data_IF_526221899346
#
_entry.id   IF_526221899346
#
_cell.length_a   1.000
_cell.length_b   1.000
_cell.length_c   1.000
_cell.angle_alpha   90.00
_cell.angle_beta   90.00
_cell.angle_gamma   90.00
#
_symmetry.space_group_name_H-M   'P 1'
#
loop_
_entity.id
_entity.type
_entity.pdbx_description
1 polymer ?
#
# COMPACT_ATOMS: atom_id res chain seq x y z
N UNK A 1 -7.99 -32.38 1.17
CA UNK A 1 -9.12 -31.62 0.62
C UNK A 1 -9.76 -31.32 1.47
N UNK A 2 -9.51 -30.15 2.24
CA UNK A 2 -10.62 -29.56 3.27
C UNK A 2 -10.86 -28.22 2.86
N UNK A 3 -12.53 -28.76 2.74
CA UNK A 3 -13.49 -27.46 2.41
C UNK A 3 -13.53 -26.92 3.80
N UNK A 4 -13.62 -25.96 4.01
CA UNK A 4 -14.18 -25.05 4.89
C UNK A 4 -15.38 -24.57 4.51
N UNK A 5 -16.83 -24.77 4.82
CA UNK A 5 -17.56 -24.43 4.84
C UNK A 5 -18.41 -23.21 5.29
N UNK A 6 -18.29 -21.99 5.72
CA UNK A 6 -19.10 -21.45 6.34
C UNK A 6 -20.25 -20.96 6.64
N UNK A 7 -21.07 -21.86 7.05
CA UNK A 7 -22.79 -21.93 6.73
C UNK A 7 -22.91 -20.46 8.01
N UNK A 8 -23.19 -19.33 7.66
CA UNK A 8 -24.53 -18.25 7.92
C UNK A 8 -25.93 -18.85 7.26
N UNK A 9 -26.67 -19.08 8.74
CA UNK A 9 -27.83 -19.08 8.40
C UNK A 9 -29.05 -18.39 7.56
N UNK A 10 -29.57 -18.28 6.61
CA UNK A 10 -30.50 -17.24 5.84
C UNK A 10 -31.59 -16.83 6.71
N UNK A 11 -31.36 -15.56 7.55
CA UNK A 11 -32.49 -14.44 7.76
C UNK A 11 -33.29 -13.90 6.70
N UNK A 12 -34.19 -14.07 5.98
CA UNK A 12 -34.98 -13.54 4.89
C UNK A 12 -35.52 -11.81 5.48
N UNK A 13 -34.17 -10.56 4.80
CA UNK A 13 -34.74 -9.19 5.42
C UNK A 13 -34.16 -8.59 4.30
N UNK A 14 -35.36 -7.99 3.33
CA UNK A 14 -35.08 -6.99 1.87
C UNK A 14 -33.99 -6.07 2.40
N UNK A 15 -33.11 -5.71 3.52
CA UNK A 15 -31.84 -4.66 3.26
C UNK A 15 -30.99 -5.38 3.67
N UNK A 16 -30.68 -6.82 3.60
CA UNK A 16 -29.28 -7.51 3.05
C UNK A 16 -28.13 -6.95 2.46
N UNK A 17 -27.14 -6.06 2.80
CA UNK A 17 -25.99 -6.16 1.65
C UNK A 17 -26.23 -7.17 0.69
N UNK A 18 -25.80 -6.80 -0.41
CA UNK A 18 -25.48 -8.05 -1.29
C UNK A 18 -24.01 -8.32 -0.77
N UNK A 19 -24.11 -9.92 -0.19
CA UNK A 19 -22.91 -10.50 0.27
C UNK A 19 -22.57 -11.54 -0.87
N UNK A 20 -21.71 -11.23 -1.70
CA UNK A 20 -20.99 -12.06 -2.41
C UNK A 20 -20.63 -12.95 -2.12
N UNK A 21 -20.88 -14.66 -2.26
CA UNK A 21 -20.17 -15.49 -1.55
C UNK A 21 -18.77 -15.43 -2.06
N UNK A 22 -17.59 -14.99 -1.52
CA UNK A 22 -16.44 -14.98 -1.66
C UNK A 22 -15.74 -16.43 -1.36
N UNK A 23 -15.19 -17.16 -2.00
CA UNK A 23 -14.86 -18.74 -1.87
C UNK A 23 -13.75 -18.39 -1.70
N UNK A 24 -12.42 -18.60 -0.96
CA UNK A 24 -11.29 -18.85 -1.02
C UNK A 24 -10.93 -20.12 -1.09
N UNK A 25 -9.98 -20.42 -2.06
CA UNK A 25 -9.04 -21.84 -2.39
C UNK A 25 -7.79 -21.49 -2.33
N UNK A 26 -7.34 -22.64 -1.56
CA UNK A 26 -5.66 -22.67 -1.51
C UNK A 26 -5.08 -23.13 -2.54
N UNK A 27 -3.90 -22.71 -3.15
CA UNK A 27 -3.06 -23.05 -4.22
C UNK A 27 -2.08 -23.85 -3.85
N UNK A 28 -1.32 -24.37 -4.44
CA UNK A 28 0.22 -24.80 -3.97
C UNK A 28 0.98 -23.57 -4.74
N UNK A 29 2.07 -23.79 -4.12
CA UNK A 29 2.79 -22.71 -5.11
C UNK A 29 3.76 -23.21 -5.94
N UNK A 30 3.18 -25.02 -6.83
CA UNK A 30 3.54 -25.11 -7.85
C UNK A 30 2.61 -24.95 -8.96
N UNK A 31 1.48 -24.65 -8.66
CA UNK A 31 -0.19 -24.41 -9.34
C UNK A 31 0.08 -22.75 -9.46
N UNK A 32 0.56 -21.90 -8.89
CA UNK A 32 0.80 -20.53 -9.33
C UNK A 32 0.44 -20.34 -10.16
N UNK A 33 -0.35 -19.51 -11.07
CA UNK A 33 -0.27 -19.79 -12.25
C UNK A 33 1.07 -18.12 -12.73
N UNK A 34 1.59 -18.10 -13.52
CA UNK A 34 2.71 -17.56 -13.78
C UNK A 34 1.99 -15.73 -14.05
N UNK A 35 2.65 -14.86 -13.58
CA UNK A 35 2.10 -13.37 -13.37
C UNK A 35 1.93 -13.06 -15.07
N UNK A 36 2.72 -13.37 -15.99
CA UNK A 36 2.52 -13.32 -17.37
C UNK A 36 0.81 -14.16 -17.75
N UNK A 37 0.23 -14.84 -17.36
CA UNK A 37 -0.70 -15.57 -17.58
C UNK A 37 -2.32 -14.90 -17.63
N UNK A 38 -2.40 -14.15 -17.00
CA UNK A 38 -3.32 -13.13 -16.31
C UNK A 38 -3.32 -12.19 -17.43
N UNK A 39 -4.91 -11.75 -17.91
CA UNK A 39 -5.17 -10.97 -19.05
C UNK A 39 -5.05 -9.71 -17.96
N UNK A 40 -4.95 -8.84 -18.68
CA UNK A 40 -5.39 -7.42 -17.91
C UNK A 40 -6.17 -6.97 -18.01
N UNK A 41 -7.09 -7.17 -18.86
CA UNK A 41 -8.57 -7.03 -19.04
C UNK A 41 -9.49 -7.24 -18.12
N UNK A 42 -9.30 -7.96 -17.64
CA UNK A 42 -10.05 -8.81 -16.78
C UNK A 42 -9.53 -9.48 -15.13
N UNK A 43 -8.84 -9.42 -14.97
CA UNK A 43 -8.05 -9.92 -13.96
C UNK A 43 -7.22 -8.89 -12.90
N UNK A 44 -7.61 -8.58 -11.70
CA UNK A 44 -7.12 -7.46 -10.57
C UNK A 44 -5.99 -8.96 -9.61
N UNK A 45 -4.69 -8.89 -9.93
CA UNK A 45 -3.93 -9.66 -8.79
C UNK A 45 -3.75 -8.70 -8.04
N UNK A 46 -3.41 -9.22 -6.57
CA UNK A 46 -3.22 -8.95 -5.33
C UNK A 46 -2.34 -9.63 -4.94
N UNK A 47 -1.04 -8.91 -4.74
CA UNK A 47 0.32 -9.62 -4.16
C UNK A 47 0.36 -9.02 -2.52
N UNK A 48 0.41 -10.03 -1.50
CA UNK A 48 1.14 -9.79 -0.42
C UNK A 48 2.29 -10.12 0.09
N UNK A 49 3.32 -9.18 -0.07
CA UNK A 49 4.55 -9.82 0.43
C UNK A 49 5.06 -9.21 1.74
N UNK A 50 6.40 -9.56 2.35
CA UNK A 50 6.29 -9.02 3.37
C UNK A 50 8.24 -7.95 3.04
N UNK A 51 8.46 -8.44 2.58
CA UNK A 51 9.71 -8.09 1.71
C UNK A 51 9.73 -6.97 0.27
N UNK A 52 9.53 -6.03 -0.21
CA UNK A 52 9.48 -5.21 -1.07
C UNK A 52 10.78 -6.00 -2.21
N UNK A 53 12.19 -6.12 -1.75
CA UNK A 53 13.16 -6.44 -2.73
C UNK A 53 12.78 -8.08 -2.71
N UNK A 54 11.96 -8.59 -2.69
CA UNK A 54 11.92 -10.08 -2.57
C UNK A 54 10.75 -10.45 -4.11
N UNK A 55 10.48 -9.50 -4.30
CA UNK A 55 9.09 -9.58 -4.89
C UNK A 55 9.93 -9.72 -6.28
N UNK A 56 9.80 -10.38 -7.46
CA UNK A 56 10.27 -10.16 -8.49
C UNK A 56 9.92 -9.29 -9.28
N UNK A 57 11.27 -8.67 -10.09
CA UNK A 57 11.47 -7.82 -11.63
C UNK A 57 9.92 -7.58 -12.08
N UNK A 58 9.19 -8.55 -12.63
CA UNK A 58 8.53 -8.67 -13.24
C UNK A 58 7.17 -8.18 -12.99
N UNK A 59 6.93 -8.32 -11.64
CA UNK A 59 5.64 -7.85 -10.86
C UNK A 59 6.24 -6.47 -10.50
N UNK A 60 7.22 -5.89 -10.58
CA UNK A 60 7.51 -4.14 -10.27
C UNK A 60 7.48 -3.58 -11.35
N UNK A 61 7.50 -4.26 -12.96
CA UNK A 61 6.96 -3.48 -13.75
C UNK A 61 5.56 -3.54 -14.54
N UNK A 62 5.13 -4.23 -13.56
CA UNK A 62 3.29 -4.68 -14.06
C UNK A 62 3.05 -4.09 -12.73
N UNK A 63 3.19 -3.13 -11.66
CA UNK A 63 2.30 -2.73 -10.51
C UNK A 63 1.62 -1.49 -10.54
N UNK A 64 0.47 -1.53 -10.65
CA UNK A 64 -0.33 -0.40 -10.56
C UNK A 64 -0.30 0.30 -9.13
N UNK A 65 -0.48 -0.35 -8.30
CA UNK A 65 -0.53 -0.14 -6.63
C UNK A 65 -0.29 -0.66 -5.68
N UNK A 66 1.06 0.12 -4.86
CA UNK A 66 1.95 -0.39 -4.08
C UNK A 66 1.24 0.17 -3.17
N UNK A 67 0.95 -0.67 -1.98
CA UNK A 67 0.48 -0.56 -0.69
C UNK A 67 1.52 -0.72 0.27
N UNK A 68 1.84 -0.12 1.56
CA UNK A 68 3.10 -0.50 2.41
C UNK A 68 2.13 -0.12 3.47
N UNK A 69 2.82 -1.29 4.38
CA UNK A 69 1.96 -1.37 6.00
C UNK A 69 3.14 -1.15 7.00
N UNK A 70 2.49 -0.87 8.10
CA UNK A 70 3.71 -1.48 9.09
C UNK A 70 4.51 -2.45 9.03
N UNK A 71 5.96 -2.25 8.99
CA UNK A 71 6.40 -4.44 8.97
C UNK A 71 7.01 -4.18 7.47
N UNK A 72 6.29 -3.88 7.09
CA UNK A 72 6.38 -4.70 5.38
C UNK A 72 7.39 -4.17 4.25
N UNK A 73 8.52 -2.95 5.14
CA UNK A 73 9.36 -2.06 4.28
C UNK A 73 10.24 -1.57 4.87
N UNK A 74 11.58 -1.47 4.55
CA UNK A 74 12.83 -0.94 5.15
C UNK A 74 13.11 0.49 4.94
N UNK A 75 13.98 0.67 5.21
CA UNK A 75 14.49 2.05 4.61
C UNK A 75 15.44 2.35 3.45
N UNK A 76 15.26 1.34 3.10
CA UNK A 76 16.10 1.24 1.28
C UNK A 76 14.73 1.02 0.51
N UNK A 77 13.62 0.21 0.58
CA UNK A 77 12.56 -0.10 -0.29
C UNK A 77 11.90 1.12 -0.06
N UNK A 78 11.30 1.94 1.08
CA UNK A 78 10.79 3.02 0.91
C UNK A 78 11.49 4.11 0.89
N UNK A 79 12.95 3.97 0.78
CA UNK A 79 13.49 4.94 -0.11
C UNK A 79 13.84 5.80 -1.55
N UNK A 80 13.63 3.87 -2.23
CA UNK A 80 13.52 3.56 -3.50
C UNK A 80 12.01 3.80 -4.23
N UNK A 81 11.14 4.17 -3.25
CA UNK A 81 10.14 4.12 -3.38
C UNK A 81 9.77 5.92 -3.72
N UNK A 82 9.68 6.61 -2.87
CA UNK A 82 9.85 7.72 -2.43
C UNK A 82 10.99 8.72 -3.26
N UNK A 83 11.76 7.61 -3.78
CA UNK A 83 12.98 8.80 -4.74
C UNK A 83 11.99 9.08 -6.12
N UNK A 84 11.23 8.55 -6.40
CA UNK A 84 10.85 8.66 -7.81
C UNK A 84 10.14 9.96 -7.55
N UNK A 85 9.71 10.65 -6.27
CA UNK A 85 8.69 11.66 -6.03
C UNK A 85 8.74 13.34 -5.07
N UNK A 86 10.24 12.61 -4.52
CA UNK A 86 10.57 13.25 -4.07
C UNK A 86 12.19 13.02 -3.40
N UNK A 87 12.64 14.51 -3.81
CA UNK A 87 13.97 14.75 -3.34
C UNK A 87 14.99 14.24 -2.03
N UNK A 88 14.13 14.93 -0.91
CA UNK A 88 14.10 14.95 0.36
C UNK A 88 14.09 13.26 0.79
N UNK A 89 14.39 12.69 0.42
CA UNK A 89 14.18 11.25 1.16
C UNK A 89 14.11 10.42 2.35
N UNK A 90 15.46 10.95 2.87
CA UNK A 90 15.17 11.01 3.85
C UNK A 90 13.94 11.41 5.16
N UNK A 91 13.33 13.15 4.68
CA UNK A 91 12.31 13.75 4.92
C UNK A 91 11.19 12.42 4.65
N UNK A 92 10.86 12.58 3.50
CA UNK A 92 9.80 11.18 3.28
C UNK A 92 9.86 10.08 3.82
N UNK A 93 10.56 9.38 3.91
CA UNK A 93 10.60 8.11 4.71
C UNK A 93 10.31 8.57 6.52
N UNK A 94 10.92 9.39 6.97
CA UNK A 94 10.19 10.07 8.55
C UNK A 94 9.02 10.27 8.43
N UNK A 95 8.11 10.52 7.13
CA UNK A 95 6.45 11.33 7.64
C UNK A 95 6.41 9.88 7.21
N UNK A 96 6.35 8.99 6.23
CA UNK A 96 5.67 7.97 5.38
C UNK A 96 5.44 6.42 7.24
N UNK A 97 7.05 6.59 7.46
CA UNK A 97 7.25 5.32 8.53
C UNK A 97 6.08 6.11 9.80
N UNK A 98 5.76 7.36 9.95
CA UNK A 98 5.43 8.03 11.08
C UNK A 98 3.57 7.80 10.87
N UNK A 99 3.11 7.56 9.73
CA UNK A 99 1.57 7.04 9.77
C UNK A 99 1.84 5.51 9.88
N UNK A 100 2.78 4.61 8.84
CA UNK A 100 2.62 3.35 9.63
C UNK A 100 3.12 2.70 10.79
N UNK A 101 3.36 3.52 11.24
CA UNK A 101 3.75 3.22 13.05
C UNK A 101 2.52 3.42 13.45
N UNK A 102 1.64 4.01 13.54
CA UNK A 102 0.31 4.22 13.90
C UNK A 102 -0.78 3.67 13.45
N UNK A 103 -0.55 2.96 12.33
CA UNK A 103 -1.38 1.74 11.88
C UNK A 103 -1.99 1.71 10.81
N UNK A 104 -1.52 2.94 10.31
CA UNK A 104 -2.14 3.47 8.81
C UNK A 104 -0.99 2.69 7.78
N UNK A 105 -1.52 2.77 6.52
CA UNK A 105 -1.11 2.44 5.36
C UNK A 105 -0.87 3.43 4.27
N UNK A 106 -0.06 3.45 3.46
CA UNK A 106 0.04 4.56 2.21
C UNK A 106 -0.02 3.90 1.17
N UNK A 107 -0.58 4.30 0.08
CA UNK A 107 -1.04 3.67 -1.10
C UNK A 107 0.03 4.79 -2.12
N UNK A 108 0.99 3.99 -2.62
CA UNK A 108 1.47 4.64 -4.40
C UNK A 108 0.55 3.88 -5.60
N UNK A 109 0.10 5.13 -6.25
CA UNK A 109 -0.59 4.97 -7.68
C UNK A 109 0.43 5.05 -8.45
N UNK A 110 1.61 3.48 -9.14
CA UNK A 110 2.41 3.97 -9.85
C UNK A 110 1.66 3.72 -11.30
N UNK A 111 0.35 3.98 -11.83
CA UNK A 111 -0.49 4.22 -12.70
C UNK A 111 -0.25 6.04 -13.12
N UNK A 112 -0.27 6.79 -11.81
CA UNK A 112 -0.68 7.79 -12.34
C UNK A 112 0.90 8.88 -12.06
N UNK A 113 1.04 10.25 -12.99
CA UNK A 113 1.95 11.40 -13.04
C UNK A 113 2.99 11.09 -11.41
N UNK A 114 4.04 11.06 -11.67
CA UNK A 114 4.85 12.10 -10.62
C UNK A 114 4.35 13.67 -10.02
N UNK A 115 3.67 13.94 -10.03
CA UNK A 115 3.12 15.43 -10.12
C UNK A 115 1.90 15.06 -9.62
N UNK A 116 1.05 14.28 -10.11
CA UNK A 116 -0.41 13.56 -9.10
C UNK A 116 -0.41 13.84 -7.97
N UNK A 117 -1.74 14.54 -7.51
CA UNK A 117 -1.69 14.67 -5.63
C UNK A 117 -2.31 13.55 -5.22
N UNK A 118 -2.49 12.41 -6.26
CA UNK A 118 -3.27 11.03 -5.77
C UNK A 118 -1.92 10.17 -5.60
N UNK A 119 -0.86 10.32 -6.46
CA UNK A 119 0.18 9.17 -6.61
C UNK A 119 0.61 9.06 -5.44
N UNK A 120 0.51 9.73 -4.28
CA UNK A 120 0.93 9.42 -2.79
C UNK A 120 -0.46 9.51 -1.94
N UNK A 121 -1.03 8.78 -1.13
CA UNK A 121 -2.16 8.48 -0.32
C UNK A 121 -1.91 7.98 0.79
N UNK A 122 -2.31 8.36 1.56
CA UNK A 122 -2.63 8.09 3.21
C UNK A 122 -3.79 6.91 2.91
N UNK A 123 -4.08 5.87 3.32
CA UNK A 123 -5.38 5.39 3.26
C UNK A 123 -5.22 5.50 1.54
N UNK A 124 -6.77 5.09 1.08
CA UNK A 124 -6.99 5.10 -0.28
C UNK A 124 -7.69 6.28 -0.72
N UNK A 125 -7.94 7.30 -0.28
CA UNK A 125 -8.68 8.13 -0.49
C UNK A 125 -7.97 9.70 -0.17
N UNK A 126 -7.04 9.63 1.06
CA UNK A 126 -6.47 10.98 1.16
C UNK A 126 -5.34 11.24 0.63
N UNK A 127 -4.97 12.13 -0.10
CA UNK A 127 -3.84 12.75 -0.60
C UNK A 127 -2.85 13.04 0.65
N UNK A 128 -1.28 12.44 0.36
CA UNK A 128 -0.03 12.24 1.13
C UNK A 128 0.69 13.49 0.47
N UNK A 129 0.68 14.54 0.86
CA UNK A 129 1.48 15.96 0.35
C UNK A 129 2.84 15.58 1.11
N UNK A 130 3.97 14.92 0.61
CA UNK A 130 5.25 14.71 1.36
C UNK A 130 5.90 15.89 1.63
N UNK A 131 6.31 17.12 0.56
CA UNK A 131 6.63 18.26 1.08
C UNK A 131 6.21 19.18 1.95
N UNK A 132 4.90 18.92 1.97
CA UNK A 132 4.19 19.52 2.93
C UNK A 132 4.60 18.87 4.18
N UNK A 133 4.02 17.75 4.24
CA UNK A 133 4.55 17.64 5.78
C UNK A 133 6.01 17.45 6.39
N UNK A 134 7.43 17.02 5.60
CA UNK A 134 8.23 17.49 5.63
C UNK A 134 8.22 19.13 5.94
N UNK A 135 7.90 20.09 5.35
CA UNK A 135 7.96 21.60 5.88
C UNK A 135 7.35 21.48 7.16
N UNK A 136 5.84 21.18 7.92
CA UNK A 136 5.00 21.25 8.83
C UNK A 136 6.24 20.76 10.17
N UNK A 137 6.77 19.66 10.08
CA UNK A 137 7.82 18.91 10.86
C UNK A 137 8.89 19.81 11.03
N UNK A 138 9.61 20.24 10.45
CA UNK A 138 10.92 21.04 10.24
C UNK A 138 10.39 22.46 11.05
N UNK A 139 9.30 23.23 10.66
CA UNK A 139 8.95 24.60 11.56
C UNK A 139 8.77 23.95 13.01
N UNK A 140 8.24 22.57 13.04
CA UNK A 140 7.79 22.74 14.35
C UNK A 140 8.97 22.08 15.21
N UNK A 141 10.06 21.16 14.54
CA UNK A 141 11.36 21.19 15.22
C UNK A 141 11.89 22.61 15.51
N UNK A 142 12.11 23.62 14.58
CA UNK A 142 12.50 24.84 14.93
C UNK A 142 11.96 25.70 16.01
N UNK A 143 10.61 25.44 16.09
CA UNK A 143 9.80 26.12 17.15
C UNK A 143 10.20 25.38 18.47
N UNK A 144 10.36 24.36 18.46
CA UNK A 144 10.99 23.31 19.89
C UNK A 144 12.10 23.41 20.41
N UNK A 145 13.48 24.40 19.32
CA UNK A 145 14.15 24.68 19.67
C UNK A 145 14.68 25.64 20.04
N UNK A 146 13.70 27.09 19.61
CA UNK A 146 13.45 28.30 20.17
C UNK A 146 13.29 28.31 21.65
N UNK A 147 12.24 27.63 21.75
CA UNK A 147 11.42 27.74 23.20
C UNK A 147 12.66 27.11 24.07
N UNK A 148 13.60 25.77 23.97
CA UNK A 148 14.19 25.32 24.72
C UNK A 148 16.16 26.34 24.81
N UNK A 149 16.05 27.14 24.39
CA UNK A 149 17.06 28.47 24.77
C UNK A 149 16.38 29.21 25.21
#
# INVERSE_FOLDING_TARGET
MIEGVSRLEKASNPKTPNYENIRFSYISPEQIPSVKSFSSERSTVIIFEDKYHHVPIIIHENIFLLVTYNGGSSYQDVSKIASRYIDNVKGAFIVINSYLYKGEFVVFDLSRLENDMLTIRLRFDTPLNLQKEIEVRQKRKEKSASLNK
#
